data_IF_034842135863
#
_entry.id   IF_034842135863
#
_cell.length_a   1.000
_cell.length_b   1.000
_cell.length_c   1.000
_cell.angle_alpha   90.00
_cell.angle_beta   90.00
_cell.angle_gamma   90.00
#
_symmetry.space_group_name_H-M   'P 1'
#
loop_
_entity.id
_entity.type
_entity.pdbx_description
1 polymer ?
#
# COMPACT_ATOMS: atom_id res chain seq x y z
N UNK A 1 12.35 -36.94 -5.15
CA UNK A 1 11.82 -37.74 -6.10
C UNK A 1 10.39 -36.69 -5.94
N UNK A 2 10.47 -36.22 -7.91
CA UNK A 2 11.24 -36.19 -8.79
C UNK A 2 11.88 -34.72 -9.08
N UNK A 3 12.83 -34.74 -8.70
CA UNK A 3 13.84 -33.56 -9.60
C UNK A 3 13.67 -33.44 -11.32
N UNK A 4 13.57 -32.21 -11.54
CA UNK A 4 14.24 -32.02 -13.34
C UNK A 4 14.56 -30.51 -13.63
N UNK A 5 15.93 -29.98 -13.57
CA UNK A 5 16.40 -28.93 -14.30
C UNK A 5 16.56 -29.18 -15.64
N UNK A 6 16.26 -28.44 -16.53
CA UNK A 6 17.14 -28.36 -17.59
C UNK A 6 16.16 -27.15 -18.55
N UNK A 7 16.80 -26.03 -18.76
CA UNK A 7 16.39 -25.16 -19.59
C UNK A 7 16.24 -25.53 -21.18
N UNK A 8 15.54 -24.49 -22.03
CA UNK A 8 15.89 -23.26 -23.12
C UNK A 8 14.06 -23.49 -24.26
N UNK A 9 14.31 -22.64 -25.00
CA UNK A 9 13.72 -21.99 -25.69
C UNK A 9 12.16 -21.28 -25.70
N UNK A 10 12.13 -19.69 -26.40
CA UNK A 10 11.05 -19.09 -26.22
C UNK A 10 9.38 -20.27 -26.81
N UNK A 11 8.79 -19.17 -26.00
CA UNK A 11 6.87 -19.09 -26.80
C UNK A 11 7.09 -17.65 -25.95
N UNK A 12 7.07 -16.55 -27.37
CA UNK A 12 6.68 -15.41 -27.13
C UNK A 12 5.05 -15.14 -27.66
N UNK A 13 3.89 -15.29 -25.84
CA UNK A 13 2.46 -15.55 -26.49
C UNK A 13 2.44 -13.97 -26.20
N UNK A 14 2.15 -12.99 -27.06
CA UNK A 14 1.59 -11.79 -27.13
C UNK A 14 0.26 -11.65 -27.47
N UNK A 15 -0.72 -11.79 -26.65
CA UNK A 15 -2.11 -10.71 -26.75
C UNK A 15 -2.37 -9.61 -25.47
N UNK A 16 -1.00 -8.90 -25.42
CA UNK A 16 -1.70 -7.37 -24.84
C UNK A 16 -2.32 -6.55 -25.75
N UNK A 17 -3.69 -5.95 -25.62
CA UNK A 17 -4.43 -5.18 -26.18
C UNK A 17 -3.77 -3.67 -26.26
N UNK A 18 -3.40 -3.08 -27.37
CA UNK A 18 -2.96 -2.38 -27.66
C UNK A 18 -3.14 -0.76 -26.99
N UNK A 19 -2.05 -0.39 -26.20
CA UNK A 19 -1.90 0.81 -25.51
C UNK A 19 -0.32 0.88 -25.20
N UNK A 20 -0.08 2.23 -25.49
CA UNK A 20 1.80 2.49 -26.26
C UNK A 20 2.57 2.11 -24.44
N UNK A 21 3.23 1.10 -24.45
CA UNK A 21 3.91 0.36 -23.44
C UNK A 21 4.41 1.78 -23.38
N UNK A 22 4.71 2.14 -22.95
CA UNK A 22 5.80 3.46 -21.93
C UNK A 22 6.26 2.51 -20.99
N UNK A 23 7.91 2.97 -20.72
CA UNK A 23 8.88 2.36 -20.07
C UNK A 23 8.29 2.65 -18.61
N UNK A 24 7.86 1.49 -17.37
CA UNK A 24 7.21 1.40 -16.32
C UNK A 24 8.69 2.59 -15.30
N UNK A 25 8.56 3.23 -15.08
CA UNK A 25 9.67 3.95 -13.96
C UNK A 25 10.42 2.80 -12.98
N UNK A 26 11.87 2.53 -12.54
CA UNK A 26 12.38 2.02 -11.66
C UNK A 26 11.57 1.81 -10.51
N UNK A 27 11.06 2.70 -10.28
CA UNK A 27 10.46 3.40 -8.39
C UNK A 27 8.75 2.99 -8.51
N UNK A 28 8.22 2.56 -9.53
CA UNK A 28 6.85 1.83 -9.33
C UNK A 28 7.07 0.73 -9.71
N UNK A 29 6.47 -0.06 -8.45
CA UNK A 29 5.96 -1.66 -8.68
C UNK A 29 4.84 -2.22 -8.95
N UNK A 30 4.84 -2.91 -10.20
CA UNK A 30 3.27 -3.74 -10.60
C UNK A 30 3.00 -5.19 -9.87
N UNK A 31 2.09 -4.97 -9.07
CA UNK A 31 1.70 -6.12 -8.48
C UNK A 31 1.29 -7.72 -9.60
N UNK A 32 2.03 -8.51 -9.96
CA UNK A 32 1.95 -9.25 -10.48
C UNK A 32 0.89 -10.67 -10.43
N UNK A 33 0.63 -10.63 -9.40
CA UNK A 33 -0.65 -11.53 -8.68
C UNK A 33 -1.63 -11.68 -9.36
N UNK A 34 -2.29 -13.25 -9.44
CA UNK A 34 -3.60 -13.94 -10.40
C UNK A 34 -4.48 -13.05 -9.40
N UNK A 35 -4.48 -12.99 -8.54
CA UNK A 35 -5.68 -13.24 -7.00
C UNK A 35 -6.34 -11.42 -7.66
N UNK A 36 -4.67 -10.60 -7.54
CA UNK A 36 -5.04 -8.95 -7.66
C UNK A 36 -5.50 -8.78 -8.78
N UNK A 37 -4.99 -9.53 -9.84
CA UNK A 37 -5.66 -9.24 -11.59
C UNK A 37 -7.20 -9.05 -11.51
N UNK A 38 -7.87 -10.45 -10.89
CA UNK A 38 -8.62 -11.25 -10.64
C UNK A 38 -9.64 -9.61 -10.11
N UNK A 39 -9.61 -9.44 -8.66
CA UNK A 39 -10.36 -8.08 -8.13
C UNK A 39 -9.89 -7.23 -8.80
N UNK A 40 -9.11 -6.53 -9.27
CA UNK A 40 -9.10 -5.45 -10.42
C UNK A 40 -9.89 -5.27 -11.28
N UNK A 41 -9.79 -6.70 -11.85
CA UNK A 41 -11.33 -6.69 -12.91
C UNK A 41 -13.13 -6.35 -12.37
N UNK A 42 -13.13 -6.91 -11.34
CA UNK A 42 -14.28 -6.94 -10.53
C UNK A 42 -14.71 -4.88 -10.01
N UNK A 43 -13.63 -5.13 -9.47
CA UNK A 43 -13.66 -3.13 -8.97
C UNK A 43 -13.74 -2.08 -10.18
N UNK A 44 -13.48 -2.67 -11.48
CA UNK A 44 -13.38 -1.65 -12.86
C UNK A 44 -14.36 -2.23 -13.59
N UNK A 45 -15.31 -3.12 -13.36
CA UNK A 45 -16.73 -4.04 -13.54
C UNK A 45 -17.77 -2.58 -13.54
N UNK A 46 -18.31 -2.11 -14.50
CA UNK A 46 -19.84 -0.78 -14.07
C UNK A 46 -21.23 -1.83 -13.75
N UNK A 47 -20.98 -2.80 -13.49
CA UNK A 47 -22.15 -4.33 -12.86
C UNK A 47 -21.59 -4.17 -11.70
N UNK A 48 -20.85 -4.21 -10.67
CA UNK A 48 -20.40 -4.65 -9.48
C UNK A 48 -21.26 -3.24 -8.74
N UNK A 49 -22.00 -4.40 -7.92
CA UNK A 49 -22.47 -3.29 -6.79
C UNK A 49 -21.76 -2.28 -5.76
N UNK A 50 -22.20 -1.61 -5.19
CA UNK A 50 -21.37 -0.46 -4.07
C UNK A 50 -20.99 -1.26 -3.07
N UNK A 51 -21.73 -2.65 -2.54
CA UNK A 51 -21.81 -3.20 -1.23
C UNK A 51 -19.85 -3.74 -1.91
N UNK A 52 -20.03 -4.53 -2.86
CA UNK A 52 -19.06 -4.98 -3.18
C UNK A 52 -17.59 -4.66 -3.58
N UNK A 53 -18.11 -3.55 -4.46
CA UNK A 53 -16.73 -2.66 -4.25
C UNK A 53 -15.83 -2.27 -3.30
N UNK A 54 -16.92 -2.48 -2.37
CA UNK A 54 -16.02 -1.61 -0.85
C UNK A 54 -15.07 -3.28 -0.18
N UNK A 55 -16.08 -4.34 -0.52
CA UNK A 55 -15.61 -5.39 0.22
C UNK A 55 -13.88 -5.49 -0.87
N UNK A 56 -14.13 -5.96 -2.23
CA UNK A 56 -13.21 -6.22 -2.73
C UNK A 56 -12.32 -5.02 -2.36
N UNK A 57 -12.21 -3.81 -2.29
CA UNK A 57 -11.18 -2.92 -2.13
C UNK A 57 -10.56 -2.71 -0.77
N UNK A 58 -10.97 -3.49 0.04
CA UNK A 58 -10.33 -3.51 1.59
C UNK A 58 -9.48 -5.25 1.06
N UNK A 59 -9.66 -6.40 0.98
CA UNK A 59 -9.11 -7.46 -0.25
C UNK A 59 -7.96 -6.65 -0.87
N UNK A 60 -8.23 -6.02 -2.00
CA UNK A 60 -7.08 -5.53 -2.74
C UNK A 60 -6.25 -4.60 -2.05
N UNK A 61 -6.98 -3.93 -1.13
CA UNK A 61 -5.63 -2.99 0.13
C UNK A 61 -5.30 -3.81 0.71
N UNK A 62 -5.26 -4.68 1.67
CA UNK A 62 -4.84 -5.81 2.21
C UNK A 62 -3.75 -6.62 1.53
N UNK A 63 -3.83 -7.10 0.34
CA UNK A 63 -3.04 -7.46 -0.86
C UNK A 63 -1.38 -6.76 -1.20
N UNK A 64 -2.03 -5.65 -1.40
CA UNK A 64 -0.87 -4.65 -1.81
C UNK A 64 -0.23 -3.68 -0.96
N UNK A 65 -0.77 -3.85 0.57
CA UNK A 65 0.14 -2.89 1.70
C UNK A 65 0.88 -4.48 2.28
N UNK A 66 0.40 -5.82 2.02
CA UNK A 66 1.34 -6.93 2.62
C UNK A 66 2.69 -6.51 1.47
N UNK A 67 2.32 -6.89 -0.28
CA UNK A 67 3.45 -6.58 -0.70
C UNK A 67 4.51 -5.31 -0.03
N UNK A 68 3.27 -3.88 -0.07
CA UNK A 68 4.29 -2.60 0.38
C UNK A 68 5.27 -2.76 1.50
N UNK A 69 4.65 -3.58 2.03
CA UNK A 69 5.61 -3.59 3.46
C UNK A 69 6.84 -4.74 3.42
N UNK A 70 6.92 -4.84 2.35
CA UNK A 70 8.30 -6.29 2.15
C UNK A 70 9.19 -5.61 2.19
N UNK A 71 9.70 -4.27 2.19
CA UNK A 71 11.17 -3.17 2.52
C UNK A 71 11.12 -3.00 3.86
N UNK A 72 10.15 -3.77 5.28
CA UNK A 72 10.11 -3.22 6.29
C UNK A 72 11.68 -3.87 6.97
N UNK A 73 11.92 -3.33 8.03
CA UNK A 73 12.95 -4.29 8.67
C UNK A 73 12.69 -4.47 9.99
N UNK A 74 13.04 -5.78 10.84
CA UNK A 74 13.03 -6.21 12.13
C UNK A 74 14.07 -5.91 12.75
N UNK A 75 13.93 -6.01 14.31
CA UNK A 75 14.39 -5.93 15.35
C UNK A 75 14.18 -7.45 16.04
N UNK A 76 15.23 -7.67 16.77
CA UNK A 76 14.78 -9.20 17.86
C UNK A 76 14.20 -8.39 18.86
N UNK A 77 13.91 -9.16 19.66
CA UNK A 77 13.15 -9.07 21.55
C UNK A 77 13.17 -10.17 21.88
N UNK A 78 13.44 -10.81 23.46
CA UNK A 78 12.98 -11.51 24.25
C UNK A 78 11.51 -12.29 24.14
N UNK A 79 10.84 -12.50 23.75
CA UNK A 79 9.48 -13.32 24.27
C UNK A 79 9.54 -14.70 24.96
N UNK A 80 8.50 -14.59 25.93
CA UNK A 80 8.48 -15.62 27.11
C UNK A 80 7.12 -16.42 26.37
N UNK A 81 7.50 -17.75 25.87
CA UNK A 81 6.46 -18.61 25.03
C UNK A 81 6.22 -19.59 26.57
N UNK A 82 4.53 -19.73 26.37
CA UNK A 82 3.82 -21.27 27.06
C UNK A 82 4.57 -22.50 26.46
N UNK A 83 4.74 -23.19 27.26
CA UNK A 83 5.08 -24.66 27.26
C UNK A 83 4.34 -25.87 28.08
N UNK A 84 3.11 -26.07 28.16
CA UNK A 84 2.83 -26.81 29.34
C UNK A 84 2.14 -26.09 30.10
N UNK A 85 2.90 -26.68 31.16
CA UNK A 85 2.83 -25.85 33.03
C UNK A 85 3.77 -24.42 32.97
N UNK A 86 4.81 -24.95 32.26
CA UNK A 86 6.36 -24.03 32.41
C UNK A 86 6.26 -22.97 31.13
N UNK A 87 7.26 -22.18 31.86
CA UNK A 87 7.22 -20.73 30.54
C UNK A 87 8.84 -21.36 30.09
N UNK A 88 9.07 -20.64 28.72
CA UNK A 88 10.80 -20.75 28.22
C UNK A 88 10.77 -19.48 27.16
N UNK A 89 11.94 -19.06 27.83
CA UNK A 89 12.52 -17.61 27.18
C UNK A 89 13.11 -18.08 25.85
N UNK A 90 12.81 -17.44 24.77
CA UNK A 90 12.96 -17.31 23.74
C UNK A 90 13.02 -15.82 22.57
N UNK A 91 13.72 -15.63 21.95
CA UNK A 91 13.79 -14.64 20.54
C UNK A 91 12.81 -14.22 19.27
N UNK A 92 12.13 -13.81 19.40
CA UNK A 92 10.92 -13.06 18.71
C UNK A 92 11.50 -12.28 17.95
N UNK A 93 10.73 -11.64 16.63
CA UNK A 93 11.16 -10.21 16.17
C UNK A 93 9.95 -9.35 15.98
N UNK A 94 10.41 -8.35 15.69
CA UNK A 94 9.33 -7.25 16.19
C UNK A 94 9.88 -5.87 14.94
N UNK A 95 8.69 -5.51 13.99
CA UNK A 95 8.92 -4.58 13.18
C UNK A 95 10.19 -3.26 13.65
N UNK A 96 10.90 -2.52 13.53
CA UNK A 96 11.81 -1.58 14.03
C UNK A 96 10.84 -0.44 13.42
N UNK A 97 9.98 -0.26 12.34
CA UNK A 97 10.00 1.03 11.79
C UNK A 97 8.20 1.64 12.56
N UNK A 98 8.25 2.74 12.94
CA UNK A 98 7.42 3.46 12.97
C UNK A 98 6.45 3.65 11.69
N UNK A 99 5.24 3.52 11.95
CA UNK A 99 4.68 3.13 10.21
C UNK A 99 3.46 4.44 10.61
N UNK A 100 3.42 5.46 9.57
CA UNK A 100 2.01 6.24 9.19
C UNK A 100 0.96 6.12 8.16
N UNK A 101 -0.11 6.21 8.33
CA UNK A 101 -0.45 5.61 7.15
C UNK A 101 -1.70 7.27 7.09
N UNK A 102 -1.62 7.85 5.51
CA UNK A 102 -2.28 8.71 5.19
C UNK A 102 -2.85 8.80 4.15
N UNK A 103 -4.63 8.79 4.31
CA UNK A 103 -5.45 8.78 3.59
C UNK A 103 -5.76 9.95 2.56
N UNK A 104 -5.51 10.25 1.51
CA UNK A 104 -5.78 11.37 0.44
C UNK A 104 -7.72 11.36 0.56
N UNK A 105 -8.40 12.00 1.64
CA UNK A 105 -9.49 12.38 1.96
C UNK A 105 -10.43 12.44 0.07
N UNK A 106 -11.30 12.35 -0.39
CA UNK A 106 -12.14 11.35 0.33
C UNK A 106 -11.73 9.95 -0.18
N UNK A 107 -11.28 9.19 -1.29
CA UNK A 107 -11.19 8.12 -1.40
C UNK A 107 -10.41 7.08 -0.80
N UNK A 108 -9.39 7.63 0.29
CA UNK A 108 -8.69 6.87 0.43
C UNK A 108 -8.85 6.36 1.83
N UNK A 109 -10.59 6.58 2.41
CA UNK A 109 -10.86 6.20 3.68
C UNK A 109 -11.28 4.96 4.01
N UNK A 110 -11.19 4.44 2.12
CA UNK A 110 -11.78 3.10 2.10
C UNK A 110 -10.64 2.01 2.43
N UNK A 111 -9.25 2.29 2.24
CA UNK A 111 -8.36 1.52 2.45
C UNK A 111 -7.90 1.45 4.12
N UNK A 112 -8.11 2.67 4.92
CA UNK A 112 -7.17 2.15 6.03
C UNK A 112 -7.95 1.33 7.22
N UNK A 113 -9.12 0.77 7.06
CA UNK A 113 -9.10 -0.43 7.82
C UNK A 113 -8.33 -1.30 7.57
N UNK A 114 -8.30 -2.04 6.12
CA UNK A 114 -7.38 -3.01 6.01
C UNK A 114 -6.09 -2.86 6.11
N UNK A 115 -5.63 -1.34 6.13
CA UNK A 115 -4.32 -1.05 6.67
C UNK A 115 -3.86 -1.56 8.16
N UNK A 116 -4.94 -0.91 8.78
CA UNK A 116 -5.00 -1.31 10.36
C UNK A 116 -4.83 -2.58 10.63
N UNK A 117 -5.55 -3.65 10.17
CA UNK A 117 -5.84 -5.06 9.93
C UNK A 117 -4.58 -5.45 9.72
N UNK A 118 -3.60 -4.86 8.91
CA UNK A 118 -1.91 -5.49 8.74
C UNK A 118 -0.87 -4.65 9.64
N UNK A 119 -1.08 -3.94 9.94
CA UNK A 119 -0.16 -2.92 10.81
C UNK A 119 -1.34 -2.34 11.86
N UNK A 120 -1.51 -3.17 12.75
CA UNK A 120 -2.04 -2.29 14.26
C UNK A 120 -1.66 -1.02 14.78
N UNK A 121 -0.27 -1.41 14.92
CA UNK A 121 0.53 0.06 15.84
C UNK A 121 0.31 1.27 14.68
N UNK A 122 0.16 1.32 13.62
CA UNK A 122 0.08 2.30 12.40
C UNK A 122 -0.58 3.70 13.21
N UNK A 123 0.30 4.95 13.08
CA UNK A 123 -0.33 6.14 13.27
C UNK A 123 -1.53 6.62 12.04
N UNK A 124 -2.90 7.57 12.45
CA UNK A 124 -2.80 7.40 11.53
C UNK A 124 -3.38 9.32 11.00
N UNK A 125 -3.04 9.70 9.91
CA UNK A 125 -2.74 11.35 9.77
C UNK A 125 -3.85 11.57 7.97
N UNK A 126 -4.39 12.55 8.70
CA UNK A 126 -5.81 12.47 7.15
C UNK A 126 -5.23 14.00 6.62
N UNK A 127 -5.18 13.86 5.87
CA UNK A 127 -4.97 15.12 4.20
C UNK A 127 -6.33 15.23 3.77
N UNK A 128 -6.93 16.31 3.77
CA UNK A 128 -8.38 16.32 2.72
C UNK A 128 -7.42 17.47 1.49
N UNK A 129 -7.44 17.29 0.70
CA UNK A 129 -7.33 17.76 -0.74
C UNK A 129 -8.41 18.22 -1.77
N UNK A 130 -8.44 19.38 -1.99
CA UNK A 130 -10.14 19.41 -2.97
C UNK A 130 -9.20 20.13 -4.53
N UNK A 131 -9.30 19.59 -5.59
CA UNK A 131 -9.66 20.10 -6.66
C UNK A 131 -10.44 20.34 -7.34
N UNK A 132 -10.45 22.14 -7.87
CA UNK A 132 -11.16 22.46 -8.90
C UNK A 132 -11.00 22.13 -10.05
N UNK A 133 -11.53 22.40 -11.00
CA UNK A 133 -10.77 21.97 -12.64
C UNK A 133 -10.20 23.38 -12.91
N UNK A 134 -8.74 22.71 -13.69
CA UNK A 134 -7.70 23.46 -14.44
C UNK A 134 -7.15 24.37 -13.10
N UNK A 135 -7.01 23.64 -11.64
CA UNK A 135 -6.62 24.42 -10.88
C UNK A 135 -5.67 23.60 -9.62
N UNK A 136 -4.44 23.94 -9.17
CA UNK A 136 -3.42 23.26 -8.48
C UNK A 136 -4.65 22.49 -6.86
N UNK A 137 -4.14 21.31 -6.78
CA UNK A 137 -5.36 20.66 -5.52
C UNK A 137 -5.01 21.80 -4.07
N UNK A 138 -5.98 22.23 -4.07
CA UNK A 138 -5.98 22.97 -2.60
C UNK A 138 -6.35 21.90 -1.07
N UNK A 139 -5.53 22.45 -0.22
CA UNK A 139 -5.40 21.70 1.10
C UNK A 139 -7.08 22.38 1.66
N UNK A 140 -7.60 21.44 2.21
CA UNK A 140 -9.15 22.46 2.93
C UNK A 140 -8.86 21.10 4.40
N UNK A 141 -8.29 20.14 4.63
CA UNK A 141 -7.85 19.62 5.94
C UNK A 141 -6.69 19.29 6.18
N UNK A 142 -6.06 19.60 6.99
CA UNK A 142 -4.50 18.96 7.40
C UNK A 142 -4.24 18.61 9.35
N UNK A 143 -4.33 17.38 9.25
CA UNK A 143 -4.23 16.95 10.64
C UNK A 143 -2.89 15.98 10.76
N UNK A 144 -1.83 16.58 10.07
CA UNK A 144 -0.42 16.22 10.24
C UNK A 144 0.28 16.57 11.23
N UNK A 145 0.97 15.94 12.15
CA UNK A 145 1.67 16.66 13.68
C UNK A 145 2.67 17.73 13.09
N UNK A 146 3.75 18.41 13.68
CA UNK A 146 3.99 19.42 13.44
C UNK A 146 5.74 19.06 12.76
N UNK A 147 5.69 17.43 13.72
CA UNK A 147 7.06 16.76 13.48
C UNK A 147 6.32 15.08 13.34
N UNK A 148 6.35 14.63 12.34
CA UNK A 148 6.33 13.41 11.82
C UNK A 148 7.45 12.59 12.65
N UNK A 149 7.13 11.67 14.10
CA UNK A 149 7.89 10.61 14.74
C UNK A 149 7.84 9.34 14.00
N UNK A 150 6.98 9.37 12.53
CA UNK A 150 7.19 7.90 11.38
C UNK A 150 8.69 7.70 10.56
N UNK A 151 8.63 6.46 10.71
CA UNK A 151 10.07 5.97 9.84
C UNK A 151 9.29 6.49 8.44
N UNK A 152 8.03 5.35 8.09
CA UNK A 152 7.93 5.26 6.91
C UNK A 152 6.32 5.98 6.99
N UNK A 153 5.85 7.04 5.84
CA UNK A 153 4.15 7.11 5.67
C UNK A 153 3.99 6.22 4.38
N UNK A 154 3.03 5.35 4.25
CA UNK A 154 1.69 5.22 3.21
C UNK A 154 1.27 5.90 3.17
N UNK A 155 0.91 6.58 1.90
CA UNK A 155 0.05 7.67 1.01
C UNK A 155 -0.87 6.17 0.48
N UNK A 156 -2.79 6.20 0.92
CA UNK A 156 -3.65 5.33 0.29
C UNK A 156 -4.35 6.52 -0.39
N UNK A 157 -4.51 6.31 -1.63
CA UNK A 157 -5.72 6.73 -2.87
C UNK A 157 -5.87 5.15 -3.67
N UNK A 158 -6.92 5.00 -3.61
CA UNK A 158 -7.00 3.63 -4.45
C UNK A 158 -7.08 4.00 -5.98
N UNK A 159 -6.89 6.01 -6.64
CA UNK A 159 -6.94 5.88 -8.22
C UNK A 159 -5.89 6.75 -8.19
N UNK A 160 -4.82 7.03 -9.24
CA UNK A 160 -4.25 7.97 -9.10
C UNK A 160 -4.62 8.63 -10.62
N UNK A 161 -4.98 9.39 -10.80
CA UNK A 161 -5.31 10.15 -12.28
C UNK A 161 -4.40 10.86 -12.80
N UNK A 162 -4.48 11.97 -12.71
CA UNK A 162 -3.31 13.07 -12.87
C UNK A 162 -1.85 13.26 -11.54
N UNK A 163 -1.44 12.48 -10.86
CA UNK A 163 -1.09 12.58 -9.82
C UNK A 163 -0.74 13.95 -9.14
N UNK A 164 -1.37 14.80 -9.51
CA UNK A 164 -1.01 16.29 -8.99
C UNK A 164 -1.48 16.30 -7.72
N UNK A 165 -2.71 15.87 -6.85
CA UNK A 165 -2.68 15.88 -5.85
C UNK A 165 -1.98 15.01 -5.06
N UNK A 166 -1.73 13.92 -5.00
CA UNK A 166 -0.38 13.33 -4.72
C UNK A 166 0.84 13.53 -4.58
N UNK A 167 1.24 14.38 -5.81
CA UNK A 167 2.48 14.94 -5.82
C UNK A 167 2.50 16.56 -4.52
N UNK A 168 1.05 17.14 -4.38
CA UNK A 168 1.12 17.78 -3.64
C UNK A 168 1.44 17.25 -2.21
N UNK A 169 0.79 16.22 -1.64
CA UNK A 169 0.82 15.72 -0.57
C UNK A 169 2.23 15.12 0.01
N UNK A 170 2.90 14.45 -1.29
CA UNK A 170 4.73 14.41 -0.76
C UNK A 170 5.14 15.55 -0.74
N UNK A 171 4.82 16.90 -1.23
CA UNK A 171 5.38 18.01 -1.27
C UNK A 171 5.54 18.68 0.20
N UNK A 172 4.22 17.73 0.96
CA UNK A 172 3.54 19.07 2.19
C UNK A 172 4.70 17.57 3.51
N UNK A 173 4.76 16.26 3.30
CA UNK A 173 4.91 14.93 3.56
C UNK A 173 6.81 15.40 3.69
N UNK A 174 7.12 15.87 2.75
CA UNK A 174 8.65 15.72 2.91
C UNK A 174 8.85 17.10 3.85
N UNK A 175 8.21 17.88 3.95
CA UNK A 175 8.18 18.68 4.82
C UNK A 175 8.64 18.65 6.71
N UNK A 176 7.45 17.69 6.97
CA UNK A 176 7.16 17.01 7.85
C UNK A 176 7.68 16.07 8.51
N UNK A 177 7.80 14.77 7.65
CA UNK A 177 8.51 13.33 7.30
C UNK A 177 9.46 13.16 6.57
N UNK A 178 10.56 11.65 7.14
CA UNK A 178 11.93 11.27 6.95
C UNK A 178 11.37 10.66 5.39
N UNK A 179 10.70 9.81 5.09
CA UNK A 179 10.64 8.72 4.36
C UNK A 179 9.07 8.49 3.86
N UNK A 180 8.77 8.41 2.47
CA UNK A 180 7.17 8.78 1.74
C UNK A 180 7.48 7.61 1.01
N UNK A 181 6.59 6.06 1.25
CA UNK A 181 5.78 4.80 0.36
C UNK A 181 4.78 5.04 -0.34
N UNK A 182 4.36 5.26 -0.99
CA UNK A 182 3.17 5.35 -2.11
C UNK A 182 2.54 3.75 -2.31
N UNK A 183 1.40 3.61 -2.35
CA UNK A 183 0.57 2.59 -2.19
C UNK A 183 -0.49 3.01 -2.86
N UNK A 184 -0.80 2.46 -4.15
CA UNK A 184 -2.25 2.63 -4.92
C UNK A 184 -3.01 1.33 -4.56
#
# INVERSE_FOLDING_TARGET
>A
MCPKTAESSGATATTRGEGKDLPIPPNVHVSTHPVLSHKITILRSSSTLPSAFRSVLREVTYHLGYEATSGLTTRKVDITVPKGKDQLEATGTKLRERVAMIPIMRSGLGMVDSMLELLPNAGIHHIGMYKKEGSIPVQYYNRLPRKCESDVAYILDPMIATGTTTMSVIGILKKVCACVCMCV
#
